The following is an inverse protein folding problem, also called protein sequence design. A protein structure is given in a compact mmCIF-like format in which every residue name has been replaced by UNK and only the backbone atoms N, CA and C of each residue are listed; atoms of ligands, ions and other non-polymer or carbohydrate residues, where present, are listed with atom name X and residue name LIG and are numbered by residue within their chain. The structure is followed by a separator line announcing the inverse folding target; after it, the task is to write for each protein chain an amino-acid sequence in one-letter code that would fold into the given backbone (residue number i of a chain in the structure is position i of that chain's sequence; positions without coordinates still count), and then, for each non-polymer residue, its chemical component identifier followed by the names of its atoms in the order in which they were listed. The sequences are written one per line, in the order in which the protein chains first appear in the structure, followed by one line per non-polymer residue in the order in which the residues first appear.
data_IF_240984588393
#
_entry.id   IF_240984588393
#
_cell.length_a   1.000
_cell.length_b   1.000
_cell.length_c   1.000
_cell.angle_alpha   90.00
_cell.angle_beta   90.00
_cell.angle_gamma   90.00
#
_symmetry.space_group_name_H-M   'P 1'
#
loop_
_entity.id
_entity.type
_entity.pdbx_description
1 polymer ?
#
# COMPACT_ATOMS: atom_id res chain seq x y z
N UNK A 1 10.43 -4.64 0.12
CA UNK A 1 10.95 -3.79 -0.55
C UNK A 1 10.52 -2.54 -0.49
N UNK A 2 9.41 -1.94 -0.66
CA UNK A 2 8.57 -0.78 -0.92
C UNK A 2 8.36 -0.24 0.35
N UNK A 3 7.95 -1.07 1.77
CA UNK A 3 8.08 -0.39 2.94
C UNK A 3 9.46 0.72 3.54
N UNK A 4 10.18 -0.03 3.31
CA UNK A 4 11.96 0.73 3.51
C UNK A 4 11.75 2.17 2.84
N UNK A 5 11.53 2.04 1.35
CA UNK A 5 11.59 3.34 0.48
C UNK A 5 10.31 4.36 1.31
N UNK A 6 9.52 3.79 1.07
CA UNK A 6 8.06 4.98 2.03
C UNK A 6 8.87 5.05 3.53
N UNK A 7 9.34 4.12 4.62
CA UNK A 7 9.83 5.03 5.43
C UNK A 7 11.17 5.82 5.57
N UNK A 8 11.63 5.82 4.28
CA UNK A 8 12.56 6.64 3.65
C UNK A 8 12.46 7.97 3.31
N UNK A 9 11.43 7.99 2.56
CA UNK A 9 10.55 9.46 2.15
C UNK A 9 10.02 10.12 2.90
N UNK A 10 9.11 9.27 4.13
CA UNK A 10 8.54 10.14 5.09
C UNK A 10 9.90 10.79 6.27
N UNK A 11 10.96 9.99 6.25
CA UNK A 11 11.91 10.41 7.12
C UNK A 11 12.44 11.57 5.98
N UNK A 12 12.69 11.94 5.39
CA UNK A 12 12.80 13.13 4.22
C UNK A 12 12.44 14.11 3.60
N UNK A 13 10.50 13.80 4.15
CA UNK A 13 9.57 14.52 4.21
C UNK A 13 9.49 15.04 6.05
N UNK A 14 9.92 14.57 6.84
CA UNK A 14 9.70 14.82 8.15
C UNK A 14 8.65 14.74 8.40
N UNK A 15 7.77 13.87 7.90
CA UNK A 15 5.80 13.72 8.06
C UNK A 15 5.70 13.16 9.63
N UNK A 16 4.73 13.29 10.12
CA UNK A 16 4.84 12.44 11.42
C UNK A 16 2.75 12.92 11.29
N UNK A 17 1.91 12.61 10.17
CA UNK A 17 0.79 12.57 10.19
C UNK A 17 0.23 11.28 9.38
N UNK A 18 1.61 10.61 8.82
CA UNK A 18 1.08 9.08 8.39
C UNK A 18 1.52 8.30 9.21
N UNK A 19 1.37 6.90 9.33
CA UNK A 19 1.35 5.54 9.79
C UNK A 19 1.98 4.82 8.86
N UNK A 20 3.15 4.12 8.88
CA UNK A 20 3.53 2.98 7.60
C UNK A 20 3.07 1.56 8.31
N UNK A 21 2.26 1.06 7.66
CA UNK A 21 2.00 -0.96 8.52
C UNK A 21 2.60 -1.67 7.39
N UNK A 22 2.99 -2.44 8.06
CA UNK A 22 3.25 -3.73 7.20
C UNK A 22 2.26 -4.87 7.28
N UNK A 23 2.40 -5.62 5.93
CA UNK A 23 1.19 -6.63 5.85
C UNK A 23 2.21 -8.27 5.93
N UNK A 24 2.75 -8.76 7.15
CA UNK A 24 3.94 -9.77 6.73
C UNK A 24 3.40 -11.03 6.47
N UNK A 25 1.80 -11.36 6.26
CA UNK A 25 1.12 -12.63 6.74
C UNK A 25 0.05 -12.09 5.40
N UNK A 26 0.18 -12.36 4.15
CA UNK A 26 -0.58 -12.30 2.85
C UNK A 26 -1.90 -13.72 2.97
N UNK A 27 -1.25 -14.66 3.51
CA UNK A 27 -2.35 -15.89 3.48
C UNK A 27 -2.33 -16.84 4.74
N UNK A 28 -3.22 -17.04 5.51
CA UNK A 28 -4.56 -16.90 5.39
C UNK A 28 -4.56 -15.34 5.90
N UNK A 29 -6.07 -14.63 5.66
CA UNK A 29 -5.68 -12.95 5.91
C UNK A 29 -5.87 -12.65 7.47
N UNK A 30 -4.88 -11.96 7.81
CA UNK A 30 -4.90 -12.20 9.53
C UNK A 30 -5.92 -10.86 9.70
N UNK A 31 -7.05 -11.23 9.52
CA UNK A 31 -7.95 -10.09 10.08
C UNK A 31 -8.11 -9.08 11.37
N UNK A 32 -7.53 -10.32 12.60
CA UNK A 32 -7.68 -9.69 13.70
C UNK A 32 -6.52 -8.99 14.41
N UNK A 33 -5.69 -9.27 13.23
CA UNK A 33 -4.31 -8.35 13.52
C UNK A 33 -4.45 -7.08 12.28
N UNK A 34 -4.90 -7.36 11.57
CA UNK A 34 -4.93 -5.99 11.03
C UNK A 34 -5.85 -5.07 11.50
N UNK A 35 -7.30 -5.55 12.01
CA UNK A 35 -8.20 -4.55 12.95
C UNK A 35 -7.54 -4.07 14.16
N UNK A 36 -6.47 -5.37 14.45
CA UNK A 36 -5.99 -4.42 15.92
C UNK A 36 -4.71 -3.65 15.61
N UNK A 37 -4.22 -3.78 14.38
CA UNK A 37 -2.70 -2.51 13.96
C UNK A 37 -3.75 -1.07 13.48
N UNK A 38 -5.34 -1.16 12.81
CA UNK A 38 -5.79 0.02 12.61
C UNK A 38 -6.59 0.54 13.35
N UNK A 39 -6.95 0.27 14.95
CA UNK A 39 -7.35 0.35 16.04
C UNK A 39 -6.22 1.58 16.60
N UNK A 40 -4.91 1.12 16.50
CA UNK A 40 -3.79 2.34 16.82
C UNK A 40 -3.69 3.57 16.74
N UNK A 41 -4.40 3.71 15.87
CA UNK A 41 -4.78 5.01 14.53
C UNK A 41 -6.10 5.76 14.14
N UNK A 42 -6.99 6.16 15.88
CA UNK A 42 -8.13 6.39 15.43
C UNK A 42 -9.14 7.53 14.57
N UNK A 43 -7.81 8.20 14.55
CA UNK A 43 -7.79 9.86 14.08
C UNK A 43 -7.18 9.15 12.82
N UNK A 44 -7.27 8.53 12.08
CA UNK A 44 -6.56 8.29 10.50
C UNK A 44 -7.73 8.35 9.62
N UNK A 45 -7.67 9.10 8.49
CA UNK A 45 -9.25 9.87 7.81
C UNK A 45 -9.37 9.05 6.43
N UNK A 46 -7.83 8.75 6.04
CA UNK A 46 -7.30 7.66 4.59
C UNK A 46 -6.20 6.64 5.39
N UNK A 47 -6.88 5.20 4.37
CA UNK A 47 -5.94 4.13 4.50
C UNK A 47 -5.89 3.74 3.46
N UNK A 48 -4.09 3.80 2.98
CA UNK A 48 -3.80 3.56 1.55
C UNK A 48 -3.20 2.46 1.80
N UNK A 49 -3.64 1.32 0.39
CA UNK A 49 -2.99 -0.05 0.24
C UNK A 49 -2.10 0.42 -1.19
N UNK A 50 -0.34 0.14 -0.67
CA UNK A 50 0.68 0.91 -1.38
C UNK A 50 1.37 -0.48 -1.68
N UNK A 51 1.41 -0.83 -2.98
CA UNK A 51 2.62 -1.99 -3.40
C UNK A 51 3.15 -1.55 -4.48
N UNK A 52 4.26 -2.39 -4.94
CA UNK A 52 5.24 -2.35 -6.24
C UNK A 52 4.74 -2.79 -7.37
N UNK A 53 3.80 -4.12 -7.22
CA UNK A 53 3.34 -4.71 -8.25
C UNK A 53 2.44 -3.80 -9.13
N UNK A 54 1.84 -4.04 -10.38
CA UNK A 54 1.19 -3.64 -11.17
C UNK A 54 -0.68 -3.96 -10.33
N UNK A 55 -1.48 -3.38 -10.59
CA UNK A 55 -2.84 -3.34 -10.36
C UNK A 55 -3.51 -4.60 -10.11
N UNK A 56 -3.26 -5.27 -11.13
CA UNK A 56 -3.64 -6.80 -11.14
C UNK A 56 -2.99 -7.94 -10.62
N UNK A 57 -2.04 -7.35 -9.80
CA UNK A 57 -0.82 -8.49 -9.63
C UNK A 57 -0.68 -8.33 -8.03
N UNK A 58 0.14 -9.15 -7.82
CA UNK A 58 0.39 -8.64 -5.96
C UNK A 58 -0.77 -9.28 -5.40
N UNK A 59 -0.52 -8.51 -3.94
CA UNK A 59 -1.64 -8.99 -2.99
C UNK A 59 -3.02 -8.24 -3.25
N UNK A 60 -3.20 -7.15 -3.95
CA UNK A 60 -4.49 -6.25 -4.33
C UNK A 60 -5.37 -7.14 -5.10
N UNK A 61 -5.44 -7.94 -5.34
CA UNK A 61 -6.59 -8.53 -6.44
C UNK A 61 -7.59 -9.39 -5.16
N UNK A 62 -6.44 -10.30 -4.09
CA UNK A 62 -6.83 -10.93 -3.43
C UNK A 62 -7.58 -9.73 -2.00
N UNK A 63 -6.66 -8.46 -1.40
CA UNK A 63 -7.30 -8.13 -0.28
C UNK A 63 -8.24 -7.18 -0.88
N UNK A 64 -8.25 -6.71 -2.03
CA UNK A 64 -8.74 -5.48 -2.48
C UNK A 64 -10.54 -6.41 -1.96
N UNK A 65 -10.42 -7.56 -2.75
CA UNK A 65 -12.12 -8.27 -2.48
C UNK A 65 -12.06 -8.54 -0.97
N UNK A 66 -11.55 -8.72 -0.07
CA UNK A 66 -11.52 -9.27 1.16
C UNK A 66 -11.31 -8.09 2.06
N UNK A 67 -10.87 -6.80 1.74
CA UNK A 67 -10.77 -5.97 3.21
C UNK A 67 -11.82 -5.20 3.21
N UNK A 68 -13.12 -4.81 2.10
CA UNK A 68 -14.05 -4.10 2.22
C UNK A 68 -15.32 -4.91 3.46
N UNK A 69 -14.75 -6.52 3.26
CA UNK A 69 -15.98 -7.56 4.04
C UNK A 69 -15.58 -7.46 5.12
N UNK A 70 -14.15 -7.17 5.57
CA UNK A 70 -13.11 -7.46 6.96
C UNK A 70 -13.36 -5.77 7.68
N UNK A 71 -13.11 -5.14 7.14
CA UNK A 71 -13.08 -3.77 7.64
C UNK A 71 -14.05 -2.83 7.28
N UNK A 72 -15.47 -3.50 7.64
CA UNK A 72 -16.70 -2.74 7.08
C UNK A 72 -16.61 -1.38 7.36
N UNK A 73 -16.52 -0.93 8.27
CA UNK A 73 -16.62 0.34 9.02
C UNK A 73 -15.30 1.49 8.94
N UNK A 74 -14.29 1.04 8.19
CA UNK A 74 -12.90 2.03 8.28
C UNK A 74 -13.16 2.25 6.07
N UNK A 75 -12.67 3.85 6.46
CA UNK A 75 -12.98 4.19 4.88
C UNK A 75 -12.03 3.50 3.93
N UNK A 76 -12.78 3.79 2.95
CA UNK A 76 -12.86 2.79 1.34
C UNK A 76 -11.60 3.15 1.64
N UNK A 77 -10.70 2.11 1.32
CA UNK A 77 -9.45 1.62 1.11
C UNK A 77 -9.06 1.89 -0.25
N UNK A 78 -7.56 2.81 -0.41
CA UNK A 78 -6.85 3.56 -1.98
C UNK A 78 -6.10 3.14 -1.77
N UNK A 79 -6.26 2.23 -3.21
CA UNK A 79 -4.67 1.54 -3.89
C UNK A 79 -3.97 2.33 -4.35
N UNK A 80 -2.75 2.63 -3.90
CA UNK A 80 -1.73 2.92 -4.67
C UNK A 80 -0.49 1.67 -5.32
N UNK A 81 -0.77 1.45 -6.35
CA UNK A 81 0.37 0.92 -7.44
C UNK A 81 0.53 1.22 -8.40
N UNK A 82 1.28 0.19 -9.29
CA UNK A 82 1.68 0.56 -10.51
C UNK A 82 0.10 0.45 -11.48
N UNK A 83 0.42 0.81 -12.63
CA UNK A 83 -0.81 0.73 -13.26
C UNK A 83 -1.39 -0.82 -13.91
N UNK A 84 -2.43 -1.15 -14.11
CA UNK A 84 -2.55 -2.67 -14.50
C UNK A 84 -1.41 -2.93 -15.81
N UNK A 85 -1.13 -4.84 -15.84
CA UNK A 85 0.05 -4.68 -16.72
C UNK A 85 -0.02 -6.20 -16.90
N UNK A 86 -0.15 -6.72 -18.31
CA UNK A 86 0.26 -8.11 -18.36
C UNK A 86 1.43 -8.13 -18.01
N UNK A 87 3.05 -7.65 -18.06
CA UNK A 87 4.04 -8.30 -17.56
C UNK A 87 4.03 -7.81 -15.94
N UNK A 88 5.40 -8.21 -15.43
CA UNK A 88 5.35 -7.93 -13.67
C UNK A 88 6.03 -6.56 -13.65
N UNK A 89 6.55 -6.15 -14.50
CA UNK A 89 7.45 -5.02 -14.70
C UNK A 89 7.67 -4.41 -15.94
N UNK A 90 8.15 -2.86 -15.86
CA UNK A 90 8.55 -2.58 -17.16
C UNK A 90 9.81 -2.97 -17.66
N UNK A 91 10.37 -3.35 -19.03
CA UNK A 91 11.14 -4.18 -19.38
C UNK A 91 12.81 -3.04 -19.11
N UNK A 92 12.71 -1.53 -18.87
CA UNK A 92 13.31 -0.95 -19.34
C UNK A 92 13.76 0.09 -17.73
N UNK A 93 15.12 0.22 -17.06
CA UNK A 93 15.43 0.82 -16.23
C UNK A 93 14.80 1.81 -15.48
N UNK A 94 14.78 2.69 -17.22
CA UNK A 94 14.35 4.08 -16.82
C UNK A 94 12.89 4.30 -15.93
N UNK A 95 12.43 3.45 -17.42
CA UNK A 95 11.10 3.50 -17.00
C UNK A 95 10.34 3.13 -15.45
N UNK A 96 11.14 2.20 -15.40
CA UNK A 96 11.17 1.32 -13.65
C UNK A 96 11.28 2.36 -12.55
N UNK A 97 12.48 3.40 -12.95
CA UNK A 97 12.20 4.44 -12.12
C UNK A 97 11.34 5.51 -12.19
N UNK A 98 11.26 5.84 -12.62
CA UNK A 98 10.20 6.56 -13.30
C UNK A 98 8.86 6.25 -12.30
N UNK A 99 8.23 4.95 -12.61
CA UNK A 99 7.20 4.45 -12.27
C UNK A 99 7.34 4.40 -10.77
N UNK A 100 8.69 3.93 -10.25
CA UNK A 100 8.88 4.00 -8.89
C UNK A 100 8.81 5.24 -7.85
N UNK A 101 8.96 6.24 -8.34
CA UNK A 101 9.01 7.40 -8.18
C UNK A 101 8.07 7.50 -7.84
N UNK A 102 7.36 7.93 -9.00
CA UNK A 102 5.60 8.04 -9.33
C UNK A 102 4.76 7.81 -7.50
N UNK A 103 4.74 6.03 -7.78
CA UNK A 103 4.17 5.56 -6.84
C UNK A 103 4.74 5.80 -5.67
N UNK A 104 5.83 6.25 -4.59
CA UNK A 104 6.39 6.74 -3.78
C UNK A 104 5.50 8.14 -3.36
N UNK A 105 5.53 8.58 -4.21
CA UNK A 105 4.97 10.33 -4.56
C UNK A 105 3.44 10.21 -4.43
N UNK A 106 2.61 9.15 -4.45
CA UNK A 106 1.75 8.87 -4.67
C UNK A 106 0.91 8.48 -3.71
N UNK A 107 1.89 7.65 -3.20
CA UNK A 107 1.79 6.88 -1.43
C UNK A 107 1.63 8.14 0.07
N UNK A 108 1.60 9.42 -0.64
CA UNK A 108 1.72 10.80 0.32
C UNK A 108 0.82 11.66 -0.42
N UNK A 109 0.51 11.75 -1.35
CA UNK A 109 -0.41 12.72 -1.77
C UNK A 109 -1.76 12.54 -1.43
#
# INVERSE_FOLDING_TARGET
KVYYELAAEQEKQGRKDTAIVRVEQLYPVPARKLTEALERYPNATEVRWVQEEPANQGAWPFFGLALPELLPSRFAIRRVSRRPMAAPSAGSSKVHEVEQRELIAKAFE
#
